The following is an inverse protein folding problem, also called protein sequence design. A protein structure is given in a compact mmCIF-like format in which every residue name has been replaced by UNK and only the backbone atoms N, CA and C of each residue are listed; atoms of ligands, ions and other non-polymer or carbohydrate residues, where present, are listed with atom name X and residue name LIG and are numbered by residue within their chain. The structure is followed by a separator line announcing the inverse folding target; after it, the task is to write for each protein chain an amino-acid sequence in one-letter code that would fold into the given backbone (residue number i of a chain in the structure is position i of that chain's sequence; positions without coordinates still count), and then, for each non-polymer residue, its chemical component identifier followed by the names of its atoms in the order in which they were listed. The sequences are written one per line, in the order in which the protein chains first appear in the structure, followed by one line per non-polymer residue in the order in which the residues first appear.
data_IF_427071095782
#
_entry.id   IF_427071095782
#
_cell.length_a   1.000
_cell.length_b   1.000
_cell.length_c   1.000
_cell.angle_alpha   90.00
_cell.angle_beta   90.00
_cell.angle_gamma   90.00
#
_symmetry.space_group_name_H-M   'P 1'
#
loop_
_entity.id
_entity.type
_entity.pdbx_description
1 polymer ?
#
# COMPACT_ATOMS: atom_id res chain seq x y z
N UNK A 1 44.61 -19.16 31.17
CA UNK A 1 43.66 -18.98 29.66
C UNK A 1 42.32 -19.18 30.22
N UNK A 2 41.65 -18.54 30.78
CA UNK A 2 40.46 -18.75 31.31
C UNK A 2 39.25 -17.35 31.25
N UNK A 3 40.21 -15.98 30.74
CA UNK A 3 39.36 -15.12 30.71
C UNK A 3 39.32 -14.20 29.06
N UNK A 4 39.80 -14.94 28.33
CA UNK A 4 39.39 -14.66 26.85
C UNK A 4 38.06 -15.64 26.24
N UNK A 5 37.98 -16.56 26.91
CA UNK A 5 36.26 -17.36 26.55
C UNK A 5 35.09 -16.82 26.62
N UNK A 6 35.10 -15.58 28.14
CA UNK A 6 34.14 -14.87 28.05
C UNK A 6 33.61 -13.51 27.40
N UNK A 7 34.67 -12.93 26.83
CA UNK A 7 34.06 -11.89 25.99
C UNK A 7 33.50 -12.29 24.70
N UNK A 8 33.67 -13.58 24.33
CA UNK A 8 33.29 -13.60 22.83
C UNK A 8 32.04 -14.17 22.85
N UNK A 9 31.37 -14.65 23.79
CA UNK A 9 29.93 -15.18 24.39
C UNK A 9 28.83 -13.84 24.00
N UNK A 10 29.17 -12.76 25.03
CA UNK A 10 28.28 -11.55 24.75
C UNK A 10 28.14 -11.43 23.77
N UNK A 11 29.35 -10.66 22.63
CA UNK A 11 28.92 -9.98 21.56
C UNK A 11 28.22 -11.16 20.79
N UNK A 12 28.29 -12.35 20.94
CA UNK A 12 27.11 -12.82 19.92
C UNK A 12 25.76 -12.86 19.31
N UNK A 13 25.16 -12.49 20.79
CA UNK A 13 23.60 -12.32 20.95
C UNK A 13 23.22 -10.74 20.67
N UNK A 14 24.22 -9.78 21.08
CA UNK A 14 24.03 -7.88 20.39
C UNK A 14 23.61 -7.91 19.27
N UNK A 15 24.67 -8.33 18.64
CA UNK A 15 25.16 -7.99 17.21
C UNK A 15 23.65 -8.56 16.23
N UNK A 16 22.66 -9.25 16.02
CA UNK A 16 21.58 -9.88 15.46
C UNK A 16 21.05 -8.35 15.94
N UNK A 17 20.68 -7.69 17.06
CA UNK A 17 19.25 -7.07 17.66
C UNK A 17 19.40 -5.87 17.14
N UNK A 18 21.18 -5.10 17.01
CA UNK A 18 21.12 -4.24 17.07
C UNK A 18 21.43 -3.80 15.02
N UNK A 19 22.15 -4.88 14.36
CA UNK A 19 22.23 -4.64 13.35
C UNK A 19 20.53 -4.58 12.54
N UNK A 20 19.47 -5.40 13.11
CA UNK A 20 18.46 -5.84 12.97
C UNK A 20 17.36 -4.79 13.40
N UNK A 21 17.55 -3.91 14.82
CA UNK A 21 16.95 -2.74 14.84
C UNK A 21 17.65 -1.63 14.12
N UNK A 22 18.50 -1.65 13.89
CA UNK A 22 19.14 -0.71 12.55
C UNK A 22 18.20 -0.69 11.54
N UNK A 23 18.24 -2.04 10.58
CA UNK A 23 18.24 -1.87 9.59
C UNK A 23 16.14 -1.84 9.61
N UNK A 24 15.28 -2.83 10.44
CA UNK A 24 14.24 -2.47 10.84
C UNK A 24 13.80 -0.73 10.79
N UNK A 25 14.76 0.16 11.75
CA UNK A 25 14.23 0.98 11.45
C UNK A 25 14.79 1.91 10.07
N UNK A 26 15.69 1.82 9.23
CA UNK A 26 16.00 2.14 8.18
C UNK A 26 14.29 1.73 6.99
N UNK A 27 14.14 0.77 6.85
CA UNK A 27 12.85 -0.12 6.45
C UNK A 27 11.71 0.66 7.25
N UNK A 28 11.65 1.05 8.31
CA UNK A 28 10.64 2.33 8.35
C UNK A 28 10.12 3.10 8.22
N UNK A 29 11.78 3.29 8.09
CA UNK A 29 11.77 5.30 7.76
C UNK A 29 11.55 5.24 6.25
N UNK A 30 12.12 4.22 5.25
CA UNK A 30 11.98 4.47 3.78
C UNK A 30 10.57 4.02 3.71
N UNK A 31 9.68 3.40 4.31
CA UNK A 31 8.28 3.53 3.96
C UNK A 31 7.46 4.24 4.68
N UNK A 32 7.68 4.98 5.69
CA UNK A 32 7.32 6.37 5.62
C UNK A 32 7.00 7.42 4.70
N UNK A 33 8.66 7.13 4.89
CA UNK A 33 8.99 8.53 3.59
C UNK A 33 8.20 8.05 2.25
N UNK A 34 7.88 7.19 1.60
CA UNK A 34 7.07 6.53 0.84
C UNK A 34 5.68 7.22 0.95
N UNK A 35 5.09 6.81 2.08
CA UNK A 35 3.97 6.84 2.53
C UNK A 35 3.58 7.91 2.14
N UNK A 36 4.28 9.35 2.92
CA UNK A 36 4.30 10.74 3.34
C UNK A 36 4.31 11.47 1.75
N UNK A 37 5.14 10.56 0.45
CA UNK A 37 4.89 11.39 -0.45
C UNK A 37 3.98 10.96 -1.56
N UNK A 38 3.23 9.22 -0.79
CA UNK A 38 2.02 8.92 -1.83
C UNK A 38 0.83 9.83 -1.43
N UNK A 39 1.19 10.03 -0.17
CA UNK A 39 -0.68 10.59 0.79
C UNK A 39 -0.45 12.67 0.09
N UNK A 40 0.30 12.95 0.07
CA UNK A 40 1.26 13.85 -0.62
C UNK A 40 0.32 14.68 -1.81
N UNK A 41 0.32 13.32 -2.81
CA UNK A 41 -0.48 13.42 -3.84
C UNK A 41 -2.26 12.63 -3.84
N UNK A 42 -2.73 12.77 -2.93
CA UNK A 42 -3.96 12.60 -2.39
C UNK A 42 -5.16 13.93 -2.37
N UNK A 43 -5.22 14.04 -3.40
CA UNK A 43 -6.89 15.27 -2.94
C UNK A 43 -7.78 14.88 -2.11
N UNK A 44 -8.24 16.23 -1.36
CA UNK A 44 -9.50 15.75 -0.70
C UNK A 44 -10.75 15.16 -1.22
N UNK A 45 -10.45 14.53 -2.50
CA UNK A 45 -11.77 14.24 -3.48
C UNK A 45 -11.24 12.57 -3.16
N UNK A 46 -10.14 12.37 -3.05
CA UNK A 46 -9.75 10.83 -3.28
C UNK A 46 -8.88 10.56 -4.79
N UNK A 47 -8.96 11.69 -5.25
CA UNK A 47 -8.06 11.64 -6.63
C UNK A 47 -6.53 11.73 -6.54
N UNK A 48 -5.69 10.82 -7.45
CA UNK A 48 -4.51 10.80 -7.47
C UNK A 48 -3.67 11.42 -8.26
N UNK A 49 -2.80 12.75 -7.85
CA UNK A 49 -2.61 13.53 -8.37
C UNK A 49 -0.94 13.56 -8.59
N UNK A 50 -0.41 12.44 -8.94
CA UNK A 50 0.64 12.41 -9.23
C UNK A 50 1.20 12.64 -10.54
N UNK A 51 2.09 13.30 -10.78
CA UNK A 51 2.63 14.10 -12.72
C UNK A 51 2.13 13.00 -13.66
N UNK A 52 2.86 11.81 -13.25
CA UNK A 52 2.92 10.68 -14.26
C UNK A 52 1.11 9.95 -14.20
N UNK A 53 0.50 10.19 -13.15
CA UNK A 53 -0.67 9.52 -12.99
C UNK A 53 -1.67 10.14 -14.30
N UNK A 54 -2.72 8.87 -14.70
CA UNK A 54 -3.49 9.61 -15.50
C UNK A 54 -4.75 9.02 -14.44
N UNK A 55 -5.99 9.76 -15.19
CA UNK A 55 -7.51 8.73 -14.40
C UNK A 55 -7.73 7.61 -15.18
N UNK A 56 -7.32 6.98 -14.49
CA UNK A 56 -7.27 5.17 -15.28
C UNK A 56 -7.09 4.39 -13.98
N UNK A 57 -7.99 3.61 -13.60
CA UNK A 57 -8.44 2.39 -12.50
C UNK A 57 -6.75 1.67 -12.02
N UNK A 58 -5.99 1.48 -12.61
CA UNK A 58 -4.38 1.14 -12.71
C UNK A 58 -3.74 2.19 -11.61
N UNK A 59 -3.95 3.18 -11.61
CA UNK A 59 -2.83 4.13 -10.70
C UNK A 59 -3.37 4.09 -9.10
N UNK A 60 -4.83 3.40 -8.95
CA UNK A 60 -5.89 3.75 -8.16
C UNK A 60 -5.64 2.09 -7.13
N UNK A 61 -5.68 1.27 -7.75
CA UNK A 61 -6.07 -0.43 -7.27
C UNK A 61 -5.34 -0.37 -5.93
N UNK A 62 -4.35 -0.51 -5.66
CA UNK A 62 -3.14 -0.69 -4.42
C UNK A 62 -3.44 0.49 -3.39
N UNK A 63 -3.59 1.75 -3.65
CA UNK A 63 -3.55 2.78 -2.68
C UNK A 63 -4.24 2.30 -1.82
N UNK A 64 -5.59 2.32 -1.69
CA UNK A 64 -6.22 1.70 -0.31
C UNK A 64 -5.86 1.10 0.49
N UNK A 65 -4.89 0.16 0.23
CA UNK A 65 -4.62 -1.10 1.10
C UNK A 65 -3.00 -0.65 1.60
N UNK A 66 -2.38 0.23 0.28
CA UNK A 66 -1.38 0.37 0.93
C UNK A 66 -1.23 1.00 2.20
N UNK A 67 -2.06 2.43 1.91
CA UNK A 67 -2.64 3.60 2.79
C UNK A 67 -2.81 2.67 3.81
N UNK A 68 -4.21 1.56 3.98
CA UNK A 68 -4.59 1.66 5.02
C UNK A 68 -3.27 1.11 5.86
N UNK A 69 -2.51 -0.13 5.60
CA UNK A 69 -1.53 -0.53 5.86
C UNK A 69 -0.50 0.02 6.57
N UNK A 70 -0.28 1.08 6.05
CA UNK A 70 0.44 2.31 6.28
C UNK A 70 0.05 3.69 7.49
N UNK A 71 -1.66 3.26 8.38
CA UNK A 71 -1.85 3.82 8.65
C UNK A 71 -2.64 5.19 8.44
N UNK A 72 -2.56 5.35 7.21
CA UNK A 72 -3.27 6.46 6.47
C UNK A 72 -5.16 5.89 6.23
N UNK A 73 -5.82 5.58 7.55
CA UNK A 73 -6.76 5.72 6.90
C UNK A 73 -7.94 6.23 6.39
N UNK A 74 -7.70 7.69 6.70
CA UNK A 74 -8.52 8.81 6.14
C UNK A 74 -8.79 8.73 4.30
N UNK A 75 -7.17 8.90 3.62
CA UNK A 75 -6.84 8.91 2.66
C UNK A 75 -7.04 7.47 1.88
N UNK A 76 -7.20 6.07 2.53
CA UNK A 76 -7.55 5.59 2.23
C UNK A 76 -8.57 5.37 1.92
N UNK A 77 -9.56 5.56 2.58
CA UNK A 77 -11.04 5.88 2.21
C UNK A 77 -11.00 7.02 1.56
N UNK A 78 -10.53 7.88 0.97
CA UNK A 78 -11.00 9.05 -0.05
C UNK A 78 -10.21 8.13 -1.55
N UNK A 79 -9.73 7.79 -1.25
CA UNK A 79 -9.08 6.88 -2.70
C UNK A 79 -10.53 6.25 -2.81
N UNK A 80 -10.99 5.16 -2.22
CA UNK A 80 -11.90 4.16 -1.67
C UNK A 80 -13.47 4.64 -2.60
N UNK A 81 -13.81 5.84 -2.10
CA UNK A 81 -14.62 6.53 -2.73
C UNK A 81 -14.81 7.33 -3.76
N UNK A 82 -13.41 7.70 -4.35
CA UNK A 82 -13.19 7.80 -5.58
C UNK A 82 -13.10 7.08 -6.56
N UNK A 83 -13.10 5.43 -6.57
CA UNK A 83 -12.51 4.58 -7.14
C UNK A 83 -13.96 3.90 -7.87
N UNK A 84 -15.15 4.31 -6.07
CA UNK A 84 -16.44 3.88 -6.16
C UNK A 84 -17.35 4.82 -7.45
N UNK A 85 -16.62 6.06 -7.18
CA UNK A 85 -17.68 6.79 -7.68
C UNK A 85 -17.46 6.75 -9.21
N UNK A 86 -15.87 6.73 -9.94
CA UNK A 86 -15.43 6.66 -10.95
C UNK A 86 -15.14 5.76 -11.50
N UNK A 87 -15.30 4.91 -11.17
CA UNK A 87 -14.47 3.23 -11.95
C UNK A 87 -15.24 2.08 -11.80
N UNK A 88 -16.30 2.02 -10.55
CA UNK A 88 -16.94 1.04 -10.73
C UNK A 88 -18.33 0.88 -11.60
N UNK A 89 -18.97 0.39 -12.03
CA UNK A 89 -19.94 0.15 -13.12
C UNK A 89 -20.93 -0.49 -12.72
N UNK A 90 -22.35 -0.07 -13.42
CA UNK A 90 -23.72 -0.91 -12.92
C UNK A 90 -23.41 -2.46 -12.71
N UNK A 91 -22.55 -3.36 -13.24
CA UNK A 91 -22.30 -4.92 -13.28
C UNK A 91 -21.55 -4.98 -12.22
N UNK A 92 -21.19 -4.34 -11.24
CA UNK A 92 -20.60 -4.17 -10.27
C UNK A 92 -18.71 -4.67 -10.53
N UNK A 93 -18.36 -4.48 -11.67
CA UNK A 93 -16.90 -4.41 -12.19
C UNK A 93 -16.27 -2.85 -11.68
N UNK A 94 -14.68 -2.87 -11.83
CA UNK A 94 -14.47 -1.80 -11.93
C UNK A 94 -13.61 -1.40 -13.47
N UNK A 95 -13.88 -0.82 -13.96
CA UNK A 95 -13.01 -0.09 -15.48
C UNK A 95 -12.73 1.03 -15.37
N UNK A 96 -11.82 1.63 -16.14
CA UNK A 96 -11.63 2.66 -16.47
C UNK A 96 -12.28 3.82 -17.33
N UNK A 97 -13.33 3.28 -18.10
CA UNK A 97 -14.46 3.26 -18.71
C UNK A 97 -15.07 2.12 -18.97
N UNK A 98 -16.66 2.33 -19.31
CA UNK A 98 -17.70 1.37 -19.72
C UNK A 98 -17.28 -0.21 -20.67
N UNK A 99 -16.27 0.27 -21.07
CA UNK A 99 -15.70 -1.25 -22.33
C UNK A 99 -13.95 -1.35 -22.35
N UNK A 100 -13.36 -0.01 -21.21
CA UNK A 100 -11.81 0.03 -21.00
C UNK A 100 -11.64 -0.61 -19.42
N UNK A 101 -11.25 -1.85 -19.10
CA UNK A 101 -10.60 -2.14 -17.84
C UNK A 101 -9.21 -1.21 -17.42
N UNK A 102 -8.59 -0.76 -18.40
CA UNK A 102 -7.54 0.36 -17.98
C UNK A 102 -6.89 0.59 -19.30
N UNK A 103 -6.58 1.42 -19.40
CA UNK A 103 -5.51 1.88 -20.77
C UNK A 103 -4.35 1.34 -20.57
N UNK A 104 -3.87 0.77 -19.26
CA UNK A 104 -2.11 0.48 -19.32
C UNK A 104 -2.14 -0.49 -20.14
N UNK A 105 -0.99 -0.97 -20.96
CA UNK A 105 -0.77 -1.79 -21.47
C UNK A 105 -0.64 -2.92 -20.86
N UNK A 106 -0.96 -4.35 -20.90
CA UNK A 106 -0.79 -5.39 -20.14
C UNK A 106 -2.14 -5.85 -19.01
N UNK A 107 -2.49 -4.94 -18.78
CA UNK A 107 -4.12 -4.84 -17.60
C UNK A 107 -5.28 -5.79 -17.52
N UNK A 108 -4.61 -6.32 -19.29
CA UNK A 108 -6.20 -7.52 -19.70
C UNK A 108 -5.42 -8.83 -19.55
N UNK A 109 -4.27 -8.92 -19.35
CA UNK A 109 -3.84 -10.23 -19.06
C UNK A 109 -3.77 -10.97 -17.58
N UNK A 110 -4.44 -9.97 -17.01
CA UNK A 110 -4.83 -10.08 -15.57
C UNK A 110 -6.33 -9.32 -15.49
N UNK A 111 -6.98 -9.76 -15.80
CA UNK A 111 -8.40 -8.52 -15.87
C UNK A 111 -9.25 -8.47 -13.98
N UNK A 112 -9.40 -9.52 -13.90
CA UNK A 112 -9.82 -9.78 -12.40
C UNK A 112 -8.67 -8.95 -11.08
N UNK A 113 -7.71 -8.69 -11.77
CA UNK A 113 -6.58 -8.28 -10.64
C UNK A 113 -6.80 -7.02 -9.64
N UNK A 114 -7.07 -5.67 -10.69
CA UNK A 114 -7.59 -4.73 -9.94
C UNK A 114 -8.79 -5.08 -9.21
N UNK A 115 -9.61 -5.60 -9.38
CA UNK A 115 -11.23 -6.02 -8.58
C UNK A 115 -10.70 -6.25 -7.13
N UNK A 116 -9.67 -7.55 -7.01
CA UNK A 116 -9.16 -8.51 -5.98
C UNK A 116 -8.48 -7.39 -5.25
N UNK A 117 -7.82 -6.82 -5.88
CA UNK A 117 -6.79 -6.29 -4.44
C UNK A 117 -8.30 -5.10 -3.86
N UNK A 118 -9.09 -4.22 -4.61
CA UNK A 118 -10.26 -3.54 -4.30
C UNK A 118 -10.85 -4.67 -3.08
N UNK A 119 -10.88 -5.59 -3.47
CA UNK A 119 -11.42 -6.59 -2.39
C UNK A 119 -10.94 -6.87 -1.20
N UNK A 120 -9.14 -7.27 -1.38
CA UNK A 120 -8.74 -7.36 -0.38
C UNK A 120 -8.08 -5.99 0.92
N UNK A 121 -8.75 -5.01 0.19
CA UNK A 121 -9.03 -3.71 0.87
C UNK A 121 -9.90 -3.78 2.11
N UNK A 122 -11.30 -4.25 1.43
CA UNK A 122 -12.57 -4.27 2.21
C UNK A 122 -12.38 -5.48 3.69
N UNK A 123 -11.36 -6.90 2.83
CA UNK A 123 -11.15 -7.55 3.96
C UNK A 123 -10.40 -7.08 5.11
N UNK A 124 -8.94 -6.35 4.60
CA UNK A 124 -8.50 -5.89 5.34
C UNK A 124 -9.09 -4.88 6.40
N UNK A 125 -10.10 -3.91 6.05
CA UNK A 125 -10.80 -3.07 6.60
C UNK A 125 -12.06 -4.04 8.05
N UNK A 126 -12.60 -4.50 7.14
CA UNK A 126 -13.78 -5.44 7.68
C UNK A 126 -12.77 -5.97 9.79
N UNK A 127 -11.55 -6.71 9.43
CA UNK A 127 -10.42 -7.23 9.96
C UNK A 127 -10.13 -6.05 11.31
N UNK A 128 -9.92 -5.46 10.68
CA UNK A 128 -9.53 -3.66 11.66
C UNK A 128 -10.46 -3.48 12.31
N UNK A 129 -11.91 -3.10 12.08
CA UNK A 129 -13.05 -2.65 12.29
C UNK A 129 -13.70 -3.85 13.52
N UNK A 130 -13.15 -4.79 13.61
CA UNK A 130 -13.35 -6.13 14.77
C UNK A 130 -12.80 -6.37 16.00
N UNK A 131 -11.35 -5.78 16.16
CA UNK A 131 -10.70 -5.17 16.98
C UNK A 131 -11.27 -3.98 17.87
#
# INVERSE_FOLDING_TARGET
MLVTLFGILVCGSLFPSALGRLHGGLVEEASNKGLDYITSHITETGRYNEPSAREDLWYYYKLPLTLSLGGRLRDANLVLNHIKCDFMQPDGDFRTSPDVKSSIPGSLEYYQYTNSWIQAEKLFSSMVASN
#
